data_IF_731149131232
#
_entry.id   IF_731149131232
#
_cell.length_a   1.000
_cell.length_b   1.000
_cell.length_c   1.000
_cell.angle_alpha   90.00
_cell.angle_beta   90.00
_cell.angle_gamma   90.00
#
_symmetry.space_group_name_H-M   'P 1'
#
loop_
_entity.id
_entity.type
_entity.pdbx_description
1 polymer ?
#
# COMPACT_ATOMS: atom_id res chain seq x y z
N UNK A 1 -55.63 9.82 3.67
CA UNK A 1 -54.54 8.56 4.66
C UNK A 1 -53.19 8.97 4.05
N UNK A 2 -52.54 9.46 4.78
CA UNK A 2 -51.17 9.94 4.25
C UNK A 2 -50.05 8.82 4.85
N UNK A 3 -49.86 8.08 4.36
CA UNK A 3 -48.48 7.28 4.52
C UNK A 3 -47.05 7.91 4.70
N UNK A 4 -46.32 8.09 5.74
CA UNK A 4 -45.39 8.21 6.40
C UNK A 4 -44.16 6.75 6.14
N UNK A 5 -43.48 7.04 4.89
CA UNK A 5 -42.42 6.16 5.21
C UNK A 5 -41.09 6.75 5.65
N UNK A 6 -41.10 6.03 7.01
CA UNK A 6 -39.85 6.59 7.37
C UNK A 6 -39.03 5.85 6.75
N UNK A 7 -38.10 5.72 5.88
CA UNK A 7 -36.57 5.49 5.44
C UNK A 7 -35.59 5.19 6.86
N UNK A 8 -35.36 4.39 7.88
CA UNK A 8 -34.18 4.29 8.39
C UNK A 8 -33.01 4.22 8.15
N UNK A 9 -32.10 5.04 7.56
CA UNK A 9 -30.74 4.75 7.04
C UNK A 9 -30.15 4.08 8.10
N UNK A 10 -30.10 2.71 7.64
CA UNK A 10 -28.76 1.69 8.21
C UNK A 10 -27.78 1.88 8.44
N UNK A 11 -26.89 2.78 9.11
CA UNK A 11 -25.45 3.35 8.99
C UNK A 11 -24.80 2.09 9.04
N UNK A 12 -24.00 1.68 7.82
CA UNK A 12 -22.85 -0.05 8.25
C UNK A 12 -22.09 0.95 8.97
N UNK A 13 -22.09 0.17 9.87
CA UNK A 13 -20.62 0.38 11.12
C UNK A 13 -19.29 -0.48 10.34
N UNK A 14 -18.89 0.28 9.57
CA UNK A 14 -17.53 -0.57 8.88
C UNK A 14 -16.35 -1.00 10.27
N UNK A 15 -16.69 -2.23 10.29
CA UNK A 15 -15.75 -2.53 11.09
C UNK A 15 -14.06 -2.04 11.25
N UNK A 16 -13.59 -1.88 11.58
CA UNK A 16 -12.51 -1.29 11.85
C UNK A 16 -11.31 -2.35 11.13
N UNK A 17 -10.50 -2.04 11.23
CA UNK A 17 -9.20 -3.05 10.68
C UNK A 17 -8.91 -3.36 11.44
N UNK A 18 -8.10 -4.71 11.66
CA UNK A 18 -7.51 -5.62 12.85
C UNK A 18 -6.10 -5.65 12.42
N UNK A 19 -5.88 -4.65 11.60
CA UNK A 19 -4.32 -5.22 11.24
C UNK A 19 -3.96 -3.69 11.10
N UNK A 20 -2.62 -3.51 11.08
CA UNK A 20 -1.74 -2.56 10.71
C UNK A 20 -1.60 -2.24 8.80
N UNK A 21 -2.63 -1.14 8.93
CA UNK A 21 -3.37 -0.59 7.77
C UNK A 21 -2.71 0.50 6.77
N UNK A 22 -1.80 0.60 5.63
CA UNK A 22 -1.58 1.51 4.63
C UNK A 22 -3.14 1.91 3.67
N UNK A 23 -3.82 3.13 3.97
CA UNK A 23 -4.77 3.54 3.15
C UNK A 23 -4.55 5.07 3.23
N UNK A 24 -5.44 5.29 2.08
CA UNK A 24 -6.32 6.62 2.17
C UNK A 24 -7.49 7.13 1.91
N UNK A 25 -8.09 6.07 2.55
CA UNK A 25 -9.71 6.17 3.21
C UNK A 25 -9.68 7.39 3.93
N UNK A 26 -10.91 8.36 3.70
CA UNK A 26 -11.14 9.70 4.61
C UNK A 26 -11.04 9.34 6.16
N UNK A 27 -12.13 8.18 6.14
CA UNK A 27 -12.54 7.69 7.48
C UNK A 27 -11.29 7.16 8.35
N UNK A 28 -10.30 6.94 8.06
CA UNK A 28 -8.75 6.89 9.03
C UNK A 28 -8.17 7.24 8.41
N UNK A 29 -7.89 8.20 7.25
CA UNK A 29 -6.99 9.19 7.65
C UNK A 29 -7.24 10.63 7.47
N UNK A 30 -8.30 11.36 6.60
CA UNK A 30 -8.66 12.52 6.13
C UNK A 30 -9.53 13.22 6.87
N UNK A 31 -10.16 12.58 8.02
CA UNK A 31 -10.96 13.15 8.85
C UNK A 31 -10.69 13.18 10.24
N UNK A 32 -9.68 12.02 10.37
CA UNK A 32 -8.95 12.04 11.72
C UNK A 32 -6.91 13.15 11.67
N UNK A 33 -6.71 13.25 10.67
CA UNK A 33 -5.29 13.54 10.32
C UNK A 33 -5.55 15.39 10.42
N UNK A 34 -3.87 15.34 11.26
CA UNK A 34 -4.39 17.03 10.92
C UNK A 34 -3.69 17.58 10.12
N UNK A 35 -3.93 19.20 10.09
CA UNK A 35 -3.08 19.56 8.72
C UNK A 35 -1.88 19.78 8.57
N UNK A 36 -1.06 19.28 7.63
CA UNK A 36 0.40 19.57 7.45
C UNK A 36 0.87 20.51 6.05
N UNK A 37 1.36 21.37 6.40
CA UNK A 37 1.45 22.89 5.33
C UNK A 37 0.67 23.19 4.45
N UNK A 38 -0.63 23.09 5.65
CA UNK A 38 -2.19 23.51 4.81
C UNK A 38 -3.21 22.28 3.96
N UNK A 39 -2.54 21.25 4.12
CA UNK A 39 -3.30 20.32 3.47
C UNK A 39 -3.64 19.13 4.44
N UNK A 40 -4.63 18.57 3.92
CA UNK A 40 -4.99 17.36 4.41
C UNK A 40 -3.80 16.33 4.31
N UNK A 41 -3.54 15.38 5.41
CA UNK A 41 -2.61 14.24 4.92
C UNK A 41 -3.38 12.94 3.99
N UNK A 42 -2.40 12.65 2.92
CA UNK A 42 -2.91 12.20 1.55
C UNK A 42 -2.99 10.46 1.89
N UNK A 43 -2.48 9.93 2.78
CA UNK A 43 -1.94 8.82 2.96
C UNK A 43 -1.83 8.22 5.05
N UNK A 44 -2.45 7.72 5.65
CA UNK A 44 -1.83 6.81 6.84
C UNK A 44 -1.55 5.73 6.77
N UNK A 45 -0.91 5.31 8.15
CA UNK A 45 -1.01 3.58 8.87
C UNK A 45 -1.77 3.68 9.90
N UNK A 46 -3.27 2.95 9.63
CA UNK A 46 -3.68 2.74 11.21
C UNK A 46 -2.85 1.89 12.10
N UNK A 47 -3.11 1.94 13.41
CA UNK A 47 -2.74 1.14 14.62
C UNK A 47 -4.29 1.01 15.36
N UNK A 48 -4.67 -0.49 14.91
CA UNK A 48 -6.01 -0.65 15.98
C UNK A 48 -5.20 -1.40 17.14
N UNK A 49 -6.12 -0.91 18.30
CA UNK A 49 -6.24 -0.92 19.73
C UNK A 49 -6.24 -2.27 20.01
N UNK A 50 -5.86 -3.54 19.60
CA UNK A 50 -6.33 -4.87 19.76
C UNK A 50 -4.94 -5.51 19.42
N UNK A 51 -3.97 -5.09 18.98
CA UNK A 51 -2.52 -5.43 18.37
C UNK A 51 -1.61 -4.46 19.20
N UNK A 52 -1.14 -5.04 20.05
CA UNK A 52 -0.41 -4.79 21.28
C UNK A 52 1.17 -4.25 20.97
N UNK A 53 2.14 -5.07 19.98
CA UNK A 53 2.76 -4.98 19.27
C UNK A 53 2.94 -4.05 18.75
N UNK A 54 2.65 -2.92 18.23
CA UNK A 54 3.00 -1.51 18.00
C UNK A 54 1.75 -0.53 17.91
N UNK A 55 3.03 0.53 19.21
CA UNK A 55 2.32 1.79 19.02
C UNK A 55 2.66 3.06 17.73
N UNK A 56 2.09 3.55 17.83
CA UNK A 56 2.13 4.72 16.89
C UNK A 56 3.04 5.85 17.66
N UNK A 57 4.19 5.79 16.96
CA UNK A 57 5.17 7.01 17.49
C UNK A 57 5.44 8.19 16.93
N UNK A 58 5.36 9.26 17.21
CA UNK A 58 6.02 10.28 16.38
C UNK A 58 7.28 10.11 15.57
N UNK A 59 7.42 10.14 13.89
CA UNK A 59 8.61 9.93 13.66
C UNK A 59 8.42 10.59 12.47
N UNK A 60 9.77 10.98 11.61
CA UNK A 60 10.31 11.82 10.26
C UNK A 60 8.56 11.48 9.35
N UNK A 61 8.12 10.27 9.07
CA UNK A 61 7.09 10.10 8.66
C UNK A 61 6.09 10.55 8.27
N UNK A 62 5.57 11.31 9.82
CA UNK A 62 4.09 11.69 9.88
C UNK A 62 3.89 11.86 10.96
N UNK A 63 2.71 11.79 11.93
CA UNK A 63 2.58 12.76 13.07
C UNK A 63 1.49 11.52 13.37
N UNK A 64 1.07 11.16 14.65
CA UNK A 64 0.49 10.33 15.38
C UNK A 64 -0.76 11.19 16.10
N UNK A 65 -2.01 10.43 15.63
CA UNK A 65 -3.38 11.16 16.00
C UNK A 65 -4.01 9.95 16.49
N UNK A 66 -5.07 10.51 17.72
CA UNK A 66 -5.56 9.17 17.89
C UNK A 66 -7.13 9.25 17.02
N UNK A 67 -7.51 8.14 17.00
CA UNK A 67 -8.74 7.45 16.39
C UNK A 67 -9.90 8.07 17.20
N UNK A 68 -11.11 7.87 16.76
CA UNK A 68 -12.47 8.14 17.43
C UNK A 68 -12.92 6.59 18.13
N UNK A 69 -11.75 5.42 18.07
CA UNK A 69 -11.63 4.30 18.47
C UNK A 69 -10.98 4.47 19.84
N UNK A 70 -10.75 3.89 21.10
CA UNK A 70 -10.46 4.01 21.98
C UNK A 70 -9.26 2.45 22.13
N UNK A 71 -7.78 3.37 22.36
CA UNK A 71 -6.51 3.01 22.05
C UNK A 71 -6.44 2.47 20.45
N UNK A 72 -7.07 2.91 19.71
CA UNK A 72 -6.30 2.99 18.28
C UNK A 72 -5.71 4.39 18.23
N UNK A 73 -5.19 4.13 17.03
CA UNK A 73 -4.72 5.43 16.66
C UNK A 73 -3.87 5.63 14.89
N UNK A 74 -3.46 6.75 14.14
CA UNK A 74 -3.61 6.49 13.28
C UNK A 74 -1.95 7.66 12.89
N UNK A 75 -0.91 7.26 12.15
CA UNK A 75 0.34 7.76 11.58
C UNK A 75 -0.21 8.49 10.10
N UNK A 76 -0.64 9.98 10.73
CA UNK A 76 -0.65 10.54 9.42
C UNK A 76 0.83 10.85 8.64
N UNK A 77 0.95 10.16 7.75
CA UNK A 77 2.29 10.37 6.56
C UNK A 77 2.50 11.76 6.16
N UNK A 78 3.63 12.46 6.39
CA UNK A 78 3.88 13.40 5.62
C UNK A 78 3.72 13.72 4.42
N UNK A 79 3.23 15.22 4.10
CA UNK A 79 2.87 15.87 2.68
C UNK A 79 3.82 16.38 2.08
N UNK A 80 5.19 16.49 3.21
CA UNK A 80 6.04 17.06 2.75
C UNK A 80 7.76 16.47 2.12
N UNK A 81 7.36 15.20 2.01
CA UNK A 81 8.19 13.99 2.01
C UNK A 81 8.34 13.40 1.04
N UNK A 82 7.19 13.47 0.16
CA UNK A 82 7.18 13.01 -1.32
C UNK A 82 8.11 14.00 -2.05
N UNK A 83 9.55 13.97 -1.73
CA UNK A 83 10.49 14.92 -2.57
C UNK A 83 10.34 13.75 -3.98
N UNK A 84 10.27 15.15 -5.40
CA UNK A 84 9.79 15.14 -6.29
C UNK A 84 8.81 14.05 -6.95
N UNK A 85 7.63 13.98 -5.95
CA UNK A 85 6.58 12.75 -6.35
C UNK A 85 7.27 11.35 -5.43
N UNK A 86 8.47 11.48 -5.36
CA UNK A 86 8.94 9.71 -5.01
C UNK A 86 8.34 9.70 -3.04
N UNK A 87 8.35 8.54 -2.62
CA UNK A 87 7.63 8.21 -1.01
C UNK A 87 8.05 6.71 -1.12
N UNK A 88 8.95 6.78 0.27
CA UNK A 88 9.80 5.73 0.66
C UNK A 88 9.57 5.54 1.86
N UNK A 89 8.59 4.46 2.58
CA UNK A 89 8.14 3.93 3.74
C UNK A 89 9.14 2.16 3.71
N UNK A 90 9.54 2.86 4.72
CA UNK A 90 9.93 1.21 5.04
C UNK A 90 9.56 0.59 6.09
N UNK A 91 8.96 -0.70 5.64
CA UNK A 91 8.49 -1.85 6.32
C UNK A 91 8.76 -2.52 7.64
N UNK A 92 8.66 -2.32 9.05
CA UNK A 92 9.33 -3.10 10.15
C UNK A 92 7.95 -4.52 11.02
N UNK A 93 9.42 -5.23 11.70
CA UNK A 93 8.54 -5.65 12.06
C UNK A 93 9.23 -5.85 14.09
N UNK A 94 9.14 -6.82 14.50
CA UNK A 94 9.53 -7.14 16.15
C UNK A 94 10.67 -6.35 16.58
N UNK A 95 11.95 -6.34 15.56
CA UNK A 95 13.59 -6.50 15.35
C UNK A 95 13.91 -5.40 15.01
N UNK A 96 15.02 -5.18 15.39
CA UNK A 96 15.78 -3.70 13.84
C UNK A 96 15.69 -2.49 14.39
N UNK A 97 16.78 -1.48 13.92
CA UNK A 97 16.74 -0.41 14.25
C UNK A 97 16.44 0.87 13.10
N UNK A 98 15.07 1.26 13.70
CA UNK A 98 13.93 1.96 13.31
C UNK A 98 14.26 3.46 12.73
N UNK A 99 14.31 3.83 11.34
CA UNK A 99 14.37 4.89 11.02
C UNK A 99 12.90 5.00 10.33
N UNK A 100 12.84 6.27 9.19
CA UNK A 100 11.45 5.78 8.48
C UNK A 100 10.56 4.60 8.41
N UNK A 101 10.40 4.09 9.17
CA UNK A 101 9.57 2.55 8.72
C UNK A 101 7.74 2.43 9.70
N UNK A 102 7.56 2.01 9.13
CA UNK A 102 5.93 1.57 9.75
C UNK A 102 5.57 0.38 9.42
N UNK A 103 5.26 -0.26 10.92
CA UNK A 103 4.47 -1.79 10.65
C UNK A 103 2.91 -2.71 9.52
N UNK A 104 3.67 -1.92 8.43
CA UNK A 104 2.69 -1.97 7.30
C UNK A 104 2.26 -3.85 7.33
N UNK A 105 1.21 -4.28 7.32
CA UNK A 105 1.04 -5.43 6.91
C UNK A 105 0.30 -5.75 5.72
N UNK A 106 -1.06 -4.64 5.62
CA UNK A 106 -1.95 -4.58 4.67
C UNK A 106 -1.93 -3.08 4.03
N UNK A 107 -2.05 -3.12 2.50
CA UNK A 107 -2.56 -2.34 1.68
C UNK A 107 -4.10 -2.19 0.76
N UNK A 108 -4.50 -0.65 1.26
CA UNK A 108 -6.08 -0.78 0.53
C UNK A 108 -6.32 0.70 0.52
N UNK A 109 -6.61 0.31 -0.67
CA UNK A 109 -7.49 2.07 -1.24
C UNK A 109 -6.52 3.01 -1.51
N UNK A 110 -4.81 3.22 -1.60
CA UNK A 110 -3.93 3.86 -1.46
C UNK A 110 -4.32 4.87 -2.86
N UNK A 111 -4.20 6.00 -2.53
CA UNK A 111 -4.63 7.46 -3.20
C UNK A 111 -4.59 8.62 -3.48
N UNK A 112 -2.90 8.42 -2.59
CA UNK A 112 -1.97 10.09 -2.59
C UNK A 112 -1.74 10.43 -3.83
N UNK A 113 -2.46 11.83 -4.33
CA UNK A 113 -2.51 11.99 -5.15
C UNK A 113 -1.31 12.90 -5.77
N UNK A 114 -0.76 13.24 -4.94
CA UNK A 114 0.79 13.88 -5.19
C UNK A 114 2.33 13.03 -5.08
N UNK A 115 1.58 11.62 -5.20
CA UNK A 115 2.71 10.75 -4.87
C UNK A 115 2.55 9.67 -5.92
N UNK A 116 3.90 10.33 -7.19
CA UNK A 116 3.49 9.08 -8.21
C UNK A 116 4.51 7.73 -8.24
N UNK A 117 5.55 7.94 -7.51
CA UNK A 117 6.57 6.72 -6.87
C UNK A 117 6.39 6.46 -5.53
N UNK A 118 5.89 5.18 -5.29
CA UNK A 118 6.05 4.64 -3.93
C UNK A 118 6.64 3.25 -4.09
N UNK A 119 7.70 3.50 -2.84
CA UNK A 119 8.72 2.62 -2.00
C UNK A 119 8.24 1.84 -0.48
N UNK A 120 8.02 0.70 -1.17
CA UNK A 120 7.58 -0.20 0.46
C UNK A 120 8.44 -1.61 0.38
N UNK A 121 9.38 -0.82 1.51
CA UNK A 121 10.58 -2.01 1.35
C UNK A 121 10.75 -2.29 3.10
N UNK A 122 11.41 -3.33 3.21
CA UNK A 122 11.42 -4.21 4.14
C UNK A 122 13.26 -4.29 3.90
N UNK A 123 13.86 -3.90 5.15
CA UNK A 123 15.34 -2.79 5.30
C UNK A 123 15.97 -4.28 5.97
N UNK A 124 15.10 -5.53 6.91
CA UNK A 124 15.61 -6.83 7.86
C UNK A 124 16.46 -7.30 7.32
N UNK A 125 16.72 -8.42 7.83
CA UNK A 125 16.78 -10.24 7.12
C UNK A 125 15.50 -10.68 6.89
N UNK A 126 14.99 -10.71 8.10
CA UNK A 126 13.78 -11.52 7.92
C UNK A 126 12.79 -11.10 7.27
N UNK A 127 11.51 -11.66 6.32
CA UNK A 127 11.09 -11.07 5.59
C UNK A 127 9.40 -10.96 6.69
N UNK A 128 8.83 -9.79 6.00
CA UNK A 128 7.43 -9.87 6.65
C UNK A 128 6.12 -10.08 5.52
N UNK A 129 5.03 -10.66 5.84
CA UNK A 129 3.97 -10.43 5.33
C UNK A 129 3.43 -9.00 4.67
N UNK A 130 3.17 -9.15 3.52
CA UNK A 130 2.58 -7.49 2.76
C UNK A 130 1.81 -7.94 2.11
N UNK A 131 -0.08 -7.93 2.65
CA UNK A 131 -1.19 -8.34 2.14
C UNK A 131 -1.05 -6.81 0.64
N UNK A 132 -1.91 -6.99 -0.29
CA UNK A 132 -2.36 -6.16 -1.29
C UNK A 132 -3.69 -6.28 -1.67
N UNK A 133 -4.48 -5.43 -0.54
CA UNK A 133 -6.46 -6.40 -1.17
C UNK A 133 -6.78 -5.47 -2.09
N UNK A 134 -7.69 -6.06 -2.78
CA UNK A 134 -8.52 -5.67 -3.73
C UNK A 134 -8.61 -4.05 -4.05
N UNK A 135 -8.25 -3.75 -5.03
CA UNK A 135 -8.16 -2.54 -5.36
C UNK A 135 -7.18 -1.65 -4.72
N UNK A 136 -5.91 -2.18 -4.37
CA UNK A 136 -5.24 -1.55 -3.20
C UNK A 136 -4.68 0.15 -3.92
N UNK A 137 -4.12 0.06 -4.95
CA UNK A 137 -3.80 0.91 -5.34
C UNK A 137 -4.31 1.45 -7.47
N UNK A 138 -5.24 0.67 -7.15
CA UNK A 138 -6.30 1.27 -8.37
C UNK A 138 -6.60 2.44 -8.75
N UNK A 139 -7.15 3.33 -7.33
CA UNK A 139 -7.33 4.70 -7.46
C UNK A 139 -6.19 5.80 -7.38
N UNK A 140 -4.56 5.14 -7.13
CA UNK A 140 -3.58 6.23 -7.62
C UNK A 140 -3.18 6.80 -8.62
N UNK A 141 -2.85 7.65 -8.29
CA UNK A 141 -1.36 8.44 -9.47
C UNK A 141 -0.22 7.76 -9.95
N UNK A 142 -0.05 6.36 -8.87
CA UNK A 142 1.20 5.53 -8.74
C UNK A 142 1.65 5.64 -10.52
N UNK A 143 3.00 5.85 -11.01
CA UNK A 143 3.72 5.69 -11.88
C UNK A 143 4.67 4.49 -11.98
N UNK A 144 5.22 4.58 -10.50
CA UNK A 144 6.46 3.58 -10.25
C UNK A 144 5.52 2.86 -8.67
N UNK A 145 5.96 1.87 -8.96
CA UNK A 145 5.76 0.70 -7.47
C UNK A 145 6.58 -0.18 -7.01
N UNK A 146 7.58 -0.04 -5.92
CA UNK A 146 8.68 -1.14 -5.50
C UNK A 146 8.19 -1.19 -4.25
N UNK A 147 7.77 -2.85 -4.57
CA UNK A 147 7.26 -3.77 -3.32
C UNK A 147 8.95 -4.75 -2.96
N UNK A 148 9.85 -4.32 -2.07
CA UNK A 148 11.17 -5.18 -1.88
C UNK A 148 10.89 -6.22 -0.30
N UNK A 149 11.76 -6.88 -0.70
CA UNK A 149 11.78 -7.80 0.47
C UNK A 149 10.94 -7.95 1.94
N UNK A 150 9.23 -8.78 1.01
CA UNK A 150 8.41 -9.41 1.54
C UNK A 150 7.76 -10.64 1.41
N UNK A 151 7.38 -11.00 1.80
CA UNK A 151 6.15 -12.12 1.75
C UNK A 151 5.02 -11.58 1.09
N UNK A 152 5.03 -11.27 -0.25
CA UNK A 152 4.07 -10.26 -0.32
C UNK A 152 2.76 -11.81 -1.30
N UNK A 153 1.34 -11.01 -0.71
CA UNK A 153 0.54 -11.57 -0.92
C UNK A 153 -0.47 -10.91 -1.71
N UNK A 154 -1.11 -10.97 -3.11
CA UNK A 154 -2.04 -10.29 -3.17
C UNK A 154 -3.32 -10.78 -3.65
N UNK A 155 -4.38 -10.16 -3.69
CA UNK A 155 -5.49 -9.93 -4.38
C UNK A 155 -5.81 -9.59 -5.64
N UNK A 156 -7.21 -9.12 -6.10
CA UNK A 156 -7.47 -8.95 -7.37
C UNK A 156 -7.09 -7.68 -7.91
N UNK A 157 -6.86 -7.35 -9.00
CA UNK A 157 -6.46 -6.01 -9.37
C UNK A 157 -5.80 -4.70 -8.78
N UNK A 158 -4.47 -5.19 -8.07
CA UNK A 158 -4.14 -4.74 -7.01
C UNK A 158 -3.10 -3.59 -7.42
N UNK A 159 -2.50 -3.41 -8.91
CA UNK A 159 -1.72 -2.51 -9.20
C UNK A 159 -2.28 -1.43 -9.61
N UNK A 160 -1.55 -0.02 -10.09
CA UNK A 160 -2.53 0.74 -10.21
C UNK A 160 -2.58 0.79 -12.10
N UNK A 161 -3.51 1.07 -12.70
CA UNK A 161 -3.88 1.09 -14.29
C UNK A 161 -2.87 1.50 -15.21
N UNK A 162 -2.34 3.17 -14.44
CA UNK A 162 -1.01 3.91 -14.83
C UNK A 162 0.29 3.56 -14.61
N UNK A 163 0.58 2.55 -13.95
CA UNK A 163 2.17 1.99 -13.50
C UNK A 163 2.99 2.12 -14.98
N UNK A 164 3.95 2.17 -14.99
CA UNK A 164 4.99 2.99 -15.88
C UNK A 164 6.50 1.46 -15.16
N UNK A 165 6.38 1.83 -14.13
CA UNK A 165 7.57 0.66 -13.65
C UNK A 165 7.12 -0.30 -12.46
N UNK A 166 7.13 -1.25 -12.45
CA UNK A 166 6.51 -2.08 -11.25
C UNK A 166 8.28 -2.82 -10.91
N UNK A 167 8.52 -2.84 -9.43
CA UNK A 167 9.44 -3.61 -9.13
C UNK A 167 8.97 -4.10 -7.82
N UNK A 168 9.56 -5.93 -8.05
CA UNK A 168 9.21 -6.44 -6.91
C UNK A 168 10.05 -7.33 -7.00
N UNK A 169 10.90 -6.90 -5.40
CA UNK A 169 11.91 -7.53 -5.27
C UNK A 169 12.45 -8.27 -4.09
N UNK A 170 13.06 -9.67 -3.84
CA UNK A 170 12.51 -10.61 -3.21
C UNK A 170 11.10 -10.71 -2.28
N UNK A 171 10.77 -10.59 -3.39
CA UNK A 171 9.07 -10.20 -3.07
C UNK A 171 7.98 -11.95 -3.08
N UNK A 172 8.77 -12.64 -2.99
CA UNK A 172 8.25 -14.39 -2.45
C UNK A 172 7.20 -14.52 -3.89
N UNK A 173 7.49 -13.69 -4.71
CA UNK A 173 6.48 -14.28 -6.04
C UNK A 173 6.74 -15.56 -6.87
N UNK A 174 6.21 -16.16 -6.83
CA UNK A 174 6.87 -17.18 -7.73
C UNK A 174 6.25 -17.64 -9.01
N UNK A 175 5.62 -16.70 -9.55
CA UNK A 175 5.11 -16.30 -11.19
C UNK A 175 4.87 -14.81 -10.75
N UNK A 176 4.58 -14.62 -12.37
CA UNK A 176 4.44 -13.11 -12.84
C UNK A 176 3.05 -12.98 -12.50
N UNK A 177 2.83 -12.27 -11.39
CA UNK A 177 0.77 -11.67 -11.34
C UNK A 177 0.38 -11.68 -12.80
N UNK A 178 -0.90 -12.23 -12.88
CA UNK A 178 -1.58 -12.28 -14.37
C UNK A 178 -2.13 -10.78 -14.66
N UNK A 179 -2.40 -10.16 -13.40
CA UNK A 179 -2.77 -8.62 -13.60
C UNK A 179 -1.48 -7.76 -13.95
N UNK A 180 -0.63 -8.81 -13.98
CA UNK A 180 0.99 -7.80 -15.13
C UNK A 180 0.26 -7.19 -16.40
N UNK A 181 -0.41 -8.25 -16.94
CA UNK A 181 -0.26 -8.51 -18.46
C UNK A 181 -1.50 -7.45 -18.93
N UNK A 182 -2.11 -7.23 -18.05
CA UNK A 182 -3.17 -6.45 -18.35
C UNK A 182 -3.10 -4.79 -18.29
N UNK A 183 -1.60 -4.55 -18.01
CA UNK A 183 -1.28 -3.17 -17.27
C UNK A 183 -0.68 -2.53 -18.69
N UNK A 184 -1.25 -1.67 -19.34
CA UNK A 184 -1.05 -1.12 -20.86
C UNK A 184 0.13 0.14 -20.86
N UNK A 185 0.04 0.43 -19.65
CA UNK A 185 1.29 1.78 -19.67
C UNK A 185 2.53 1.22 -19.21
N UNK A 186 2.72 0.32 -18.51
CA UNK A 186 3.78 -0.46 -18.16
C UNK A 186 5.17 -0.32 -19.29
N UNK A 187 5.95 0.00 -18.90
CA UNK A 187 7.03 -0.17 -19.60
C UNK A 187 8.28 -0.93 -18.74
N UNK A 188 8.39 -0.61 -17.70
CA UNK A 188 9.55 -1.67 -16.67
C UNK A 188 9.25 -2.15 -16.15
N UNK A 189 9.21 -3.75 -16.12
CA UNK A 189 9.48 -4.80 -15.33
C UNK A 189 10.32 -5.51 -14.41
N UNK A 190 10.43 -5.34 -12.80
CA UNK A 190 11.64 -6.37 -12.30
C UNK A 190 11.23 -6.78 -11.80
N UNK A 191 11.28 -8.23 -11.57
CA UNK A 191 11.18 -9.41 -10.44
C UNK A 191 12.85 -10.16 -10.30
N UNK A 192 13.48 -9.43 -9.26
CA UNK A 192 14.60 -9.92 -9.15
C UNK A 192 14.81 -10.50 -7.29
N UNK A 193 15.76 -11.63 -7.28
CA UNK A 193 15.66 -11.79 -5.49
C UNK A 193 15.01 -12.98 -5.40
N UNK A 194 14.13 -14.03 -6.52
CA UNK A 194 13.47 -14.68 -6.02
C UNK A 194 13.56 -15.70 -7.46
N UNK A 195 13.39 -17.22 -6.99
CA UNK A 195 13.22 -18.15 -7.88
C UNK A 195 11.41 -17.43 -8.65
N UNK A 196 11.45 -17.54 -10.08
CA UNK A 196 10.73 -16.87 -10.54
C UNK A 196 10.84 -18.00 -12.08
N UNK A 197 9.09 -18.64 -11.90
CA UNK A 197 8.75 -19.85 -12.97
C UNK A 197 8.34 -18.94 -13.82
N UNK A 198 8.41 -19.09 -15.35
CA UNK A 198 8.34 -18.46 -16.37
C UNK A 198 7.56 -19.59 -16.98
N UNK A 199 7.74 -20.90 -16.80
CA UNK A 199 7.61 -22.18 -17.96
C UNK A 199 5.86 -21.97 -18.46
N UNK A 200 5.16 -21.26 -17.60
CA UNK A 200 3.58 -21.43 -17.67
C UNK A 200 2.68 -20.07 -18.75
N UNK A 201 4.19 -19.79 -19.24
CA UNK A 201 3.45 -18.48 -20.26
C UNK A 201 3.04 -18.36 -21.66
N UNK A 202 2.19 -18.35 -21.51
CA UNK A 202 0.80 -17.97 -22.92
C UNK A 202 2.04 -17.39 -23.66
N UNK A 203 1.37 -17.89 -25.34
CA UNK A 203 2.50 -17.07 -26.35
C UNK A 203 2.04 -15.50 -26.31
N UNK A 204 0.46 -14.77 -25.74
CA UNK A 204 0.15 -13.64 -25.85
C UNK A 204 0.71 -13.17 -24.53
N UNK A 205 1.23 -13.45 -23.56
CA UNK A 205 2.29 -13.18 -22.19
C UNK A 205 3.67 -13.04 -22.22
N UNK A 206 4.18 -14.21 -23.17
CA UNK A 206 5.74 -13.46 -24.02
C UNK A 206 5.57 -12.72 -24.77
N UNK A 207 4.61 -12.44 -25.98
CA UNK A 207 4.38 -11.38 -26.62
C UNK A 207 4.58 -9.89 -25.94
N UNK A 208 3.80 -10.07 -24.63
CA UNK A 208 3.52 -8.71 -23.74
C UNK A 208 5.42 -8.57 -22.92
N UNK A 209 6.09 -9.73 -22.68
CA UNK A 209 7.01 -9.38 -22.24
C UNK A 209 8.09 -9.09 -23.06
N UNK A 210 8.06 -9.31 -24.82
CA UNK A 210 8.71 -8.81 -25.68
C UNK A 210 8.81 -7.37 -25.58
N UNK A 211 7.67 -6.57 -24.80
CA UNK A 211 7.66 -5.14 -25.42
C UNK A 211 7.85 -4.24 -24.27
N UNK A 212 8.24 -5.17 -22.81
CA UNK A 212 8.70 -4.25 -21.66
C UNK A 212 9.84 -4.82 -21.39
N UNK A 213 10.73 -3.72 -21.12
CA UNK A 213 11.92 -3.87 -20.54
C UNK A 213 11.95 -4.37 -18.93
N UNK A 214 12.13 -6.26 -19.62
CA UNK A 214 11.80 -6.85 -18.32
C UNK A 214 13.42 -7.45 -17.64
N UNK A 215 13.34 -7.25 -15.81
CA UNK A 215 14.68 -8.08 -15.65
C UNK A 215 14.67 -9.09 -14.99
N UNK A 216 15.02 -10.06 -14.86
CA UNK A 216 14.65 -11.30 -13.99
C UNK A 216 15.75 -12.43 -13.51
N UNK A 217 15.68 -12.40 -12.56
CA UNK A 217 17.37 -12.82 -11.75
C UNK A 217 17.31 -13.42 -10.43
#
# INVERSE_FOLDING_TARGET
MRTTSIFALIAAVAASPSTHLLTSTPSLCGDICPRQGGAKAQACVYYPAELTDFKCQQSSLGVCANTTEAGSAVKCLSNTWADHGSYAIGIRGATGSFGRSEPIRVVQDYRAANVTELILKNYNDEKYDLTLLDGAFTRSSLKSLWIENVNLSLQERVFPPHVESLVLRKAGVRWIPKQVFELKALKTLEITGQYLDTTQLSDAEKAFLAKVNTTFT
#
